data_IF_990858441943
#
_entry.id   IF_990858441943
#
_cell.length_a   1.000
_cell.length_b   1.000
_cell.length_c   1.000
_cell.angle_alpha   90.00
_cell.angle_beta   90.00
_cell.angle_gamma   90.00
#
_symmetry.space_group_name_H-M   'P 1'
#
loop_
_entity.id
_entity.type
_entity.pdbx_description
1 polymer ?
#
# COMPACT_ATOMS: atom_id res chain seq x y z
N UNK A 1 26.67 -11.81 11.23
CA UNK A 1 25.81 -12.70 12.16
C UNK A 1 24.99 -11.74 13.25
N UNK A 2 24.12 -10.95 13.08
CA UNK A 2 23.09 -11.28 13.01
C UNK A 2 21.73 -10.47 12.42
N UNK A 3 21.30 -11.07 11.50
CA UNK A 3 20.34 -10.72 10.23
C UNK A 3 18.83 -10.79 11.83
N UNK A 4 17.97 -9.73 12.47
CA UNK A 4 16.78 -9.75 13.05
C UNK A 4 16.51 -8.39 12.88
N UNK A 5 15.26 -7.98 13.05
CA UNK A 5 13.77 -8.34 12.70
C UNK A 5 12.61 -7.17 12.84
N UNK A 6 11.87 -6.72 12.21
CA UNK A 6 10.71 -6.47 12.20
C UNK A 6 10.16 -5.91 10.54
N UNK A 7 9.35 -7.11 9.91
CA UNK A 7 8.15 -6.88 9.06
C UNK A 7 7.37 -7.25 9.53
N UNK A 8 6.03 -6.28 9.80
CA UNK A 8 5.04 -6.68 10.53
C UNK A 8 4.88 -6.98 8.96
N UNK A 9 4.04 -8.87 9.53
CA UNK A 9 3.99 -9.90 8.31
C UNK A 9 3.25 -10.21 7.35
N UNK A 10 1.93 -9.05 7.95
CA UNK A 10 0.87 -9.30 7.56
C UNK A 10 -0.34 -8.13 7.86
N UNK A 11 -0.89 -7.52 6.08
CA UNK A 11 -1.59 -6.04 6.16
C UNK A 11 -3.03 -6.56 5.87
N UNK A 12 -4.13 -6.43 6.90
CA UNK A 12 -5.04 -7.02 6.57
C UNK A 12 -5.80 -5.17 7.24
N UNK A 13 -6.93 -5.24 6.01
CA UNK A 13 -7.86 -4.38 6.34
C UNK A 13 -9.36 -4.98 5.81
N UNK A 14 -10.24 -4.45 6.35
CA UNK A 14 -11.78 -4.71 6.30
C UNK A 14 -12.17 -3.42 6.16
N UNK A 15 -12.93 -3.07 5.21
CA UNK A 15 -13.70 -1.85 5.32
C UNK A 15 -14.82 -2.42 3.73
N UNK A 16 -16.12 -1.88 3.81
CA UNK A 16 -17.30 -2.61 3.39
C UNK A 16 -16.92 -1.38 1.70
N UNK A 17 -16.69 -2.50 1.08
CA UNK A 17 -17.52 -3.25 0.88
C UNK A 17 -16.48 -4.77 0.31
N UNK A 18 -14.88 -4.34 0.87
CA UNK A 18 -13.53 -4.69 0.69
C UNK A 18 -13.24 -5.41 1.46
N UNK A 19 -12.15 -6.76 1.61
CA UNK A 19 -11.47 -7.22 2.48
C UNK A 19 -10.35 -7.19 1.62
N UNK A 20 -9.14 -6.20 2.12
CA UNK A 20 -7.80 -6.20 1.06
C UNK A 20 -6.81 -7.18 2.48
N UNK A 21 -5.93 -7.90 1.59
CA UNK A 21 -5.01 -8.31 2.56
C UNK A 21 -3.58 -8.63 2.00
N UNK A 22 -2.38 -8.42 2.42
CA UNK A 22 -1.20 -8.34 2.16
C UNK A 22 -0.16 -8.81 2.80
N UNK A 23 0.41 -10.23 2.34
CA UNK A 23 1.30 -10.83 3.34
C UNK A 23 2.83 -11.30 2.53
N UNK A 24 3.46 -11.52 3.23
CA UNK A 24 4.85 -12.48 2.73
C UNK A 24 4.52 -14.09 2.36
N UNK A 25 5.11 -14.56 1.16
CA UNK A 25 5.26 -16.12 1.10
C UNK A 25 5.21 -17.06 2.17
N UNK A 26 6.55 -16.67 3.33
CA UNK A 26 6.48 -17.32 4.16
C UNK A 26 5.23 -17.33 5.41
N UNK A 27 4.35 -16.43 5.29
CA UNK A 27 3.20 -16.27 5.97
C UNK A 27 2.12 -17.15 5.76
N UNK A 28 1.93 -17.96 4.19
CA UNK A 28 0.81 -18.22 4.12
C UNK A 28 0.59 -19.46 4.57
N UNK A 29 1.14 -20.46 5.41
CA UNK A 29 0.17 -21.24 6.59
C UNK A 29 -0.56 -20.55 7.58
N UNK A 30 -0.63 -19.40 7.82
CA UNK A 30 -0.94 -18.47 9.36
C UNK A 30 -2.72 -18.43 8.38
N UNK A 31 -2.68 -18.19 6.98
CA UNK A 31 -3.96 -17.60 5.96
C UNK A 31 -4.83 -18.62 6.38
N UNK A 32 -4.48 -19.93 6.36
CA UNK A 32 -5.53 -21.07 6.71
C UNK A 32 -6.47 -20.81 7.74
N UNK A 33 -5.90 -19.77 9.25
CA UNK A 33 -6.64 -19.66 10.43
C UNK A 33 -7.56 -18.60 10.36
N UNK A 34 -7.70 -17.80 9.11
CA UNK A 34 -8.10 -16.64 8.88
C UNK A 34 -9.91 -17.54 8.32
N UNK A 35 -11.48 -16.79 8.77
CA UNK A 35 -12.41 -16.98 8.05
C UNK A 35 -12.42 -16.49 6.54
N UNK A 36 -12.26 -15.50 6.46
CA UNK A 36 -11.74 -15.16 4.79
C UNK A 36 -10.86 -15.92 3.89
N UNK A 37 -10.48 -17.03 4.09
CA UNK A 37 -8.91 -17.17 3.60
C UNK A 37 -10.00 -18.47 2.79
N UNK A 38 -11.39 -18.84 2.96
CA UNK A 38 -11.99 -19.77 2.44
C UNK A 38 -12.43 -18.93 1.29
N UNK A 39 -12.58 -17.40 1.10
CA UNK A 39 -13.79 -16.75 0.06
C UNK A 39 -12.75 -16.64 -1.45
N UNK A 40 -13.79 -16.26 -2.08
CA UNK A 40 -13.26 -16.22 -3.61
C UNK A 40 -12.95 -15.24 -3.54
N UNK A 41 -11.35 -14.68 -4.24
CA UNK A 41 -10.93 -13.57 -4.21
C UNK A 41 -10.35 -13.03 -5.72
N UNK A 42 -9.41 -12.22 -5.92
CA UNK A 42 -8.22 -11.78 -6.90
C UNK A 42 -7.28 -11.37 -6.49
N UNK A 43 -6.12 -11.64 -6.82
CA UNK A 43 -4.43 -11.61 -5.99
C UNK A 43 -3.96 -11.33 -7.50
N UNK A 44 -2.59 -10.63 -6.68
CA UNK A 44 -1.36 -10.23 -7.30
C UNK A 44 -0.40 -10.88 -6.40
N UNK A 45 -0.07 -11.83 -7.16
CA UNK A 45 1.53 -12.29 -6.48
C UNK A 45 2.67 -11.40 -7.06
N UNK A 46 3.82 -11.16 -6.64
CA UNK A 46 4.66 -10.01 -6.22
C UNK A 46 6.13 -10.81 -6.11
N UNK A 47 7.60 -10.39 -6.89
CA UNK A 47 7.94 -10.82 -6.39
C UNK A 47 9.44 -9.79 -7.66
N UNK A 48 10.15 -9.09 -6.61
CA UNK A 48 11.12 -8.22 -8.22
C UNK A 48 9.98 -7.59 -8.82
N UNK A 49 10.48 -7.28 -10.11
CA UNK A 49 9.29 -6.91 -11.48
C UNK A 49 8.47 -7.35 -12.14
N UNK A 50 8.66 -8.91 -10.98
CA UNK A 50 7.12 -10.16 -12.13
C UNK A 50 5.77 -9.60 -11.04
N UNK A 51 4.80 -9.93 -12.10
CA UNK A 51 3.58 -9.67 -11.41
C UNK A 51 2.72 -10.99 -11.61
N UNK A 52 2.33 -11.52 -11.17
CA UNK A 52 0.97 -12.69 -11.43
C UNK A 52 -0.31 -12.52 -11.59
N UNK A 53 -1.13 -11.86 -11.99
CA UNK A 53 -2.33 -11.36 -11.67
C UNK A 53 -3.48 -12.87 -11.72
N UNK A 54 -4.45 -13.26 -10.44
CA UNK A 54 -5.11 -14.42 -10.84
C UNK A 54 -5.90 -14.23 -9.90
N UNK A 55 -7.36 -15.13 -10.57
CA UNK A 55 -8.48 -15.21 -9.47
C UNK A 55 -8.36 -16.77 -8.88
N UNK A 56 -9.15 -16.90 -7.55
CA UNK A 56 -9.75 -18.11 -7.17
C UNK A 56 -11.54 -17.97 -6.61
N UNK A 57 -11.73 -18.79 -7.59
CA UNK A 57 -12.99 -18.92 -8.07
C UNK A 57 -13.66 -20.37 -7.85
N UNK A 58 -14.72 -20.84 -7.43
CA UNK A 58 -15.01 -22.28 -6.99
C UNK A 58 -13.82 -23.13 -6.06
N UNK A 59 -12.86 -22.28 -5.71
CA UNK A 59 -12.11 -23.09 -4.50
C UNK A 59 -11.50 -21.52 -3.58
N UNK A 60 -10.91 -21.86 -2.31
CA UNK A 60 -10.36 -21.34 -1.66
C UNK A 60 -9.31 -20.14 -1.68
N UNK A 61 -8.75 -19.04 -1.52
CA UNK A 61 -7.70 -18.61 -1.90
C UNK A 61 -6.57 -18.89 -1.25
N UNK A 62 -6.60 -19.69 0.07
CA UNK A 62 -5.86 -20.63 0.52
C UNK A 62 -4.94 -21.92 0.00
N UNK A 63 -6.19 -22.11 -0.85
CA UNK A 63 -6.01 -23.58 -1.23
C UNK A 63 -5.13 -23.06 -3.12
N UNK A 64 -5.65 -21.74 -3.31
CA UNK A 64 -5.16 -21.62 -4.74
C UNK A 64 -3.67 -20.91 -4.62
N UNK A 65 -3.46 -20.25 -3.25
CA UNK A 65 -2.41 -19.77 -3.04
C UNK A 65 -1.51 -21.12 -3.22
N UNK A 66 -1.50 -22.09 -2.25
CA UNK A 66 -0.74 -23.36 -1.61
C UNK A 66 -0.45 -23.75 -3.36
N UNK A 67 -1.21 -23.91 -4.37
CA UNK A 67 -0.58 -24.51 -5.12
C UNK A 67 -0.34 -23.93 -6.18
N UNK A 68 -0.19 -22.29 -6.32
CA UNK A 68 0.77 -21.41 -6.90
C UNK A 68 2.51 -21.67 -6.25
N UNK A 69 2.40 -21.56 -4.91
CA UNK A 69 3.66 -21.60 -4.08
C UNK A 69 4.13 -23.17 -3.78
N UNK A 70 3.74 -24.18 -4.58
CA UNK A 70 4.64 -25.30 -4.74
C UNK A 70 5.11 -25.51 -6.15
N UNK A 71 4.53 -24.56 -7.54
CA UNK A 71 5.05 -24.78 -8.72
C UNK A 71 7.03 -23.91 -8.27
N UNK A 72 7.36 -24.75 -8.78
CA UNK A 72 9.05 -24.15 -9.41
C UNK A 72 8.90 -23.08 -9.89
N UNK A 73 7.82 -22.80 -11.04
CA UNK A 73 7.78 -21.35 -11.76
C UNK A 73 7.41 -20.06 -11.03
N UNK A 74 6.94 -20.39 -9.69
CA UNK A 74 6.78 -19.52 -8.64
C UNK A 74 7.61 -18.92 -8.03
N UNK A 75 9.11 -19.88 -7.90
CA UNK A 75 10.13 -19.69 -6.80
C UNK A 75 10.38 -17.73 -6.46
N UNK A 76 9.78 -17.19 -7.47
CA UNK A 76 10.32 -15.55 -7.86
C UNK A 76 9.61 -14.90 -6.36
N UNK A 77 7.95 -15.31 -6.01
CA UNK A 77 6.96 -15.04 -5.56
C UNK A 77 7.62 -14.78 -4.24
N UNK A 78 7.59 -13.64 -3.67
CA UNK A 78 8.12 -12.97 -2.29
C UNK A 78 7.07 -12.66 -1.63
N UNK A 79 5.64 -12.31 -2.22
CA UNK A 79 4.59 -11.60 -1.60
C UNK A 79 3.48 -11.81 -2.61
N UNK A 80 2.06 -11.49 -1.85
CA UNK A 80 0.93 -11.94 -2.30
C UNK A 80 0.12 -10.27 -1.70
N UNK A 81 -0.55 -9.72 -2.68
CA UNK A 81 -1.71 -9.10 -2.55
C UNK A 81 -3.04 -9.80 -2.82
N UNK A 82 -4.11 -9.46 -2.07
CA UNK A 82 -5.50 -10.13 -2.76
C UNK A 82 -6.58 -9.70 -1.78
N UNK A 83 -7.64 -8.97 -2.68
CA UNK A 83 -8.67 -8.68 -1.98
C UNK A 83 -9.97 -9.61 -2.39
N UNK A 84 -11.21 -9.90 -1.55
CA UNK A 84 -12.24 -10.41 -1.64
C UNK A 84 -13.40 -8.62 -0.96
N UNK A 85 -14.89 -9.83 -1.17
CA UNK A 85 -15.89 -9.22 -0.73
C UNK A 85 -16.13 -9.30 1.11
N UNK A 86 -16.17 -8.25 1.90
CA UNK A 86 -16.42 -8.23 3.31
C UNK A 86 -17.32 -10.01 3.72
N UNK A 87 -18.56 -9.36 2.37
CA UNK A 87 -19.66 -10.72 3.16
C UNK A 87 -19.46 -12.16 1.80
N UNK A 88 -17.98 -12.16 1.43
CA UNK A 88 -17.37 -13.31 1.49
C UNK A 88 -18.43 -13.94 -0.43
N UNK A 89 -18.76 -12.93 -0.81
CA UNK A 89 -19.80 -13.71 -2.02
C UNK A 89 -19.20 -12.92 -3.49
N UNK A 90 -18.18 -13.56 -3.88
CA UNK A 90 -18.01 -12.99 -5.42
C UNK A 90 -18.53 -14.24 -6.20
N UNK A 91 -19.41 -14.63 -6.95
CA UNK A 91 -19.13 -15.51 -8.39
C UNK A 91 -17.82 -15.50 -8.92
N UNK A 92 -18.29 -16.58 -9.71
CA UNK A 92 -17.00 -16.43 -11.02
C UNK A 92 -16.98 -15.41 -12.08
N UNK A 93 -18.66 -14.96 -12.14
CA UNK A 93 -17.85 -13.73 -13.25
C UNK A 93 -17.53 -12.45 -12.80
N UNK A 94 -17.73 -12.44 -11.05
CA UNK A 94 -17.12 -11.24 -10.46
C UNK A 94 -15.51 -11.10 -10.70
N UNK A 95 -15.61 -12.41 -10.17
CA UNK A 95 -13.42 -12.82 -10.26
C UNK A 95 -13.17 -13.09 -11.54
N UNK A 96 -14.02 -13.43 -12.58
CA UNK A 96 -13.13 -13.06 -14.25
C UNK A 96 -13.16 -11.91 -14.61
N UNK A 97 -14.43 -11.13 -14.12
CA UNK A 97 -14.32 -9.21 -14.87
C UNK A 97 -12.46 -8.65 -13.83
N UNK A 98 -12.84 -8.92 -12.38
CA UNK A 98 -11.86 -8.19 -11.73
C UNK A 98 -10.58 -8.30 -11.94
N UNK A 99 -10.49 -9.73 -12.04
CA UNK A 99 -9.02 -10.36 -12.84
C UNK A 99 -8.60 -9.52 -14.27
N UNK A 100 -9.38 -9.65 -15.15
CA UNK A 100 -8.92 -8.75 -16.01
C UNK A 100 -9.20 -7.69 -16.34
N UNK A 101 -9.89 -6.53 -15.40
CA UNK A 101 -9.41 -5.18 -15.06
C UNK A 101 -8.25 -5.28 -14.37
N UNK A 102 -7.95 -5.61 -13.57
CA UNK A 102 -6.38 -5.85 -12.74
C UNK A 102 -5.33 -5.70 -13.82
N UNK A 103 -6.01 -6.88 -14.99
CA UNK A 103 -4.32 -7.33 -15.71
C UNK A 103 -4.41 -6.03 -16.85
N UNK A 104 -5.22 -5.51 -17.15
CA UNK A 104 -5.56 -4.24 -17.71
C UNK A 104 -4.84 -3.13 -17.31
N UNK A 105 -5.05 -2.84 -16.54
CA UNK A 105 -4.75 -1.49 -15.25
C UNK A 105 -3.46 -1.95 -15.32
N UNK A 106 -2.66 -3.17 -14.91
CA UNK A 106 -0.71 -3.14 -15.31
C UNK A 106 -0.02 -3.05 -16.27
N UNK A 107 -1.12 -3.52 -17.31
CA UNK A 107 -0.34 -3.27 -18.63
C UNK A 107 -0.88 -1.78 -19.18
N UNK A 108 -1.83 -0.82 -18.48
CA UNK A 108 -1.65 0.52 -19.12
C UNK A 108 -0.86 1.37 -18.06
N UNK A 109 -0.54 0.74 -16.83
CA UNK A 109 -0.17 2.03 -15.98
C UNK A 109 1.33 1.94 -15.52
N UNK A 110 2.34 0.21 -15.68
CA UNK A 110 3.42 -0.07 -15.11
C UNK A 110 3.98 -0.69 -16.02
N UNK A 111 4.89 -0.66 -15.73
CA UNK A 111 6.55 -1.42 -16.88
C UNK A 111 6.68 -2.51 -15.93
N UNK A 112 5.74 -3.14 -15.13
CA UNK A 112 6.11 -4.80 -14.80
C UNK A 112 5.89 -5.73 -15.81
N UNK A 113 6.67 -6.51 -15.19
CA UNK A 113 6.81 -7.83 -16.29
C UNK A 113 5.29 -8.48 -15.72
N UNK A 114 4.48 -8.74 -16.52
CA UNK A 114 3.06 -9.16 -16.46
C UNK A 114 2.92 -10.79 -17.02
N UNK A 115 3.20 -11.62 -15.87
CA UNK A 115 4.00 -13.62 -16.59
C UNK A 115 2.63 -14.22 -16.60
N UNK A 116 1.65 -13.60 -16.62
CA UNK A 116 -0.05 -14.06 -16.86
C UNK A 116 0.27 -14.87 -18.73
N UNK A 117 0.04 -15.59 -18.89
CA UNK A 117 0.08 -16.68 -20.19
C UNK A 117 -1.20 -16.19 -20.95
N UNK A 118 -2.36 -15.90 -19.97
CA UNK A 118 -3.47 -15.43 -20.62
C UNK A 118 -4.04 -13.60 -20.51
N UNK A 119 -4.70 -13.44 -20.95
CA UNK A 119 -5.10 -12.21 -20.71
C UNK A 119 -6.89 -12.31 -19.96
N UNK A 120 -6.74 -13.53 -19.01
CA UNK A 120 -8.04 -13.62 -17.74
C UNK A 120 -9.09 -14.43 -18.82
N UNK A 121 -9.79 -14.67 -18.16
CA UNK A 121 -10.98 -15.83 -18.16
C UNK A 121 -12.55 -14.92 -18.78
N UNK A 122 -13.28 -15.31 -19.77
CA UNK A 122 -14.51 -14.55 -19.80
C UNK A 122 -15.56 -15.10 -19.68
N UNK A 123 -16.23 -14.04 -18.76
CA UNK A 123 -17.62 -14.95 -17.89
C UNK A 123 -18.35 -13.45 -18.93
N UNK A 124 -19.24 -13.97 -19.30
CA UNK A 124 -20.87 -12.80 -19.10
C UNK A 124 -21.24 -11.93 -17.42
N UNK A 125 -21.25 -11.35 -17.24
CA UNK A 125 -21.53 -9.95 -16.48
C UNK A 125 -22.57 -9.13 -16.63
N UNK A 126 -23.73 -9.09 -16.21
CA UNK A 126 -24.87 -8.45 -15.90
C UNK A 126 -24.41 -6.78 -15.70
N UNK A 127 -25.28 -5.85 -16.00
CA UNK A 127 -24.97 -4.39 -15.82
C UNK A 127 -24.61 -3.99 -14.29
N UNK A 128 -25.95 -4.76 -13.41
CA UNK A 128 -25.59 -4.43 -12.30
C UNK A 128 -24.61 -5.14 -11.39
N UNK A 129 -24.13 -6.44 -11.54
CA UNK A 129 -23.07 -6.77 -10.98
C UNK A 129 -21.65 -6.09 -11.38
N UNK A 130 -21.68 -5.70 -12.87
CA UNK A 130 -20.51 -5.21 -13.11
C UNK A 130 -20.78 -3.92 -12.35
N UNK A 131 -21.08 -3.33 -12.52
CA UNK A 131 -21.23 -1.92 -11.36
C UNK A 131 -20.88 -2.15 -9.73
N UNK A 132 -21.32 -3.80 -9.03
CA UNK A 132 -20.68 -3.67 -7.92
C UNK A 132 -19.42 -3.99 -7.92
N UNK A 133 -19.19 -4.47 -8.99
CA UNK A 133 -17.42 -5.38 -8.93
C UNK A 133 -16.78 -4.07 -8.85
N UNK A 134 -17.04 -2.89 -9.65
CA UNK A 134 -16.49 -1.59 -9.89
C UNK A 134 -16.46 -0.91 -8.56
N UNK A 135 -17.93 -1.05 -7.77
CA UNK A 135 -17.56 -0.43 -6.57
C UNK A 135 -16.35 -0.98 -5.50
N UNK A 136 -16.79 -2.15 -5.53
CA UNK A 136 -15.42 -3.28 -4.48
C UNK A 136 -13.77 -2.81 -5.30
N UNK A 137 -13.68 -2.74 -7.01
CA UNK A 137 -12.69 -2.68 -7.10
C UNK A 137 -11.71 -0.82 -6.76
N UNK A 138 -12.82 0.01 -6.90
CA UNK A 138 -12.40 1.46 -6.58
C UNK A 138 -12.24 1.12 -4.99
N UNK A 139 -12.83 0.81 -3.77
CA UNK A 139 -12.85 0.77 -2.89
C UNK A 139 -11.27 -0.01 -2.64
N UNK A 140 -10.80 -0.74 -3.28
CA UNK A 140 -9.55 -1.48 -3.10
C UNK A 140 -8.60 -0.72 -2.97
N UNK A 141 -8.93 -0.25 -4.09
CA UNK A 141 -7.81 1.17 -4.49
C UNK A 141 -7.76 1.75 -4.17
N UNK A 142 -8.72 2.27 -3.35
CA UNK A 142 -8.87 3.78 -2.27
C UNK A 142 -8.13 2.93 -0.88
N UNK A 143 -8.37 2.03 -0.32
CA UNK A 143 -7.47 1.57 0.48
C UNK A 143 -6.26 1.16 0.36
N UNK A 144 -5.75 1.00 -0.43
CA UNK A 144 -4.00 0.78 -1.06
C UNK A 144 -3.47 1.97 -1.42
N UNK A 145 -4.26 3.18 -1.83
CA UNK A 145 -3.33 4.66 -1.82
C UNK A 145 -3.67 4.77 -0.47
N UNK A 146 -4.63 4.71 0.71
CA UNK A 146 -4.68 5.79 1.66
C UNK A 146 -3.86 5.00 2.87
N UNK A 147 -3.90 3.13 2.68
CA UNK A 147 -3.24 2.90 3.94
C UNK A 147 -1.99 1.75 3.45
N UNK A 148 -2.03 1.29 2.46
CA UNK A 148 -0.87 0.16 2.37
C UNK A 148 0.52 0.63 1.51
N UNK A 149 0.87 2.38 0.84
CA UNK A 149 1.65 2.69 0.53
C UNK A 149 2.41 1.49 -0.72
N UNK A 150 1.92 0.55 -1.02
CA UNK A 150 1.69 -0.42 -2.32
C UNK A 150 1.15 0.11 -3.43
N UNK A 151 2.13 1.12 -4.08
CA UNK A 151 1.94 1.81 -5.11
C UNK A 151 2.00 0.14 -5.96
N UNK A 152 0.55 -0.40 -6.43
CA UNK A 152 0.96 -1.80 -7.10
C UNK A 152 1.04 -1.16 -8.79
N UNK A 153 1.14 0.31 -8.64
CA UNK A 153 1.65 0.43 -10.00
C UNK A 153 2.37 1.45 -10.26
N UNK A 154 3.56 1.16 -9.31
CA UNK A 154 4.53 2.23 -9.48
C UNK A 154 5.58 1.57 -10.82
N UNK A 155 5.71 2.77 -11.71
CA UNK A 155 7.08 2.09 -12.65
C UNK A 155 8.50 2.18 -11.61
N UNK A 156 9.30 1.26 -12.54
CA UNK A 156 10.37 1.30 -12.33
C UNK A 156 11.30 1.65 -12.65
N UNK A 157 12.00 2.69 -11.57
CA UNK A 157 13.07 4.47 -11.73
C UNK A 157 14.20 3.52 -11.69
N UNK A 158 14.86 3.39 -12.75
CA UNK A 158 16.69 3.10 -12.61
C UNK A 158 17.13 3.60 -12.07
N UNK A 159 18.00 3.66 -11.06
CA UNK A 159 18.91 3.95 -10.20
C UNK A 159 20.11 4.38 -11.26
N UNK A 160 20.23 6.32 -11.01
CA UNK A 160 21.91 6.93 -10.98
C UNK A 160 22.06 7.18 -9.80
N UNK A 161 23.29 7.19 -9.77
CA UNK A 161 24.32 8.03 -8.29
C UNK A 161 24.45 9.56 -8.68
N UNK A 162 24.15 9.93 -7.46
CA UNK A 162 25.26 11.54 -6.93
C UNK A 162 24.66 12.55 -6.16
N UNK A 163 25.57 13.02 -5.52
CA UNK A 163 25.88 13.78 -3.92
C UNK A 163 25.20 15.10 -4.30
N UNK A 164 25.11 15.92 -3.90
CA UNK A 164 25.18 16.51 -2.19
C UNK A 164 24.15 17.19 -0.92
N UNK A 165 22.58 17.82 -1.68
CA UNK A 165 21.91 17.51 -0.51
C UNK A 165 20.62 16.43 -1.17
N UNK A 166 20.56 15.37 -0.84
CA UNK A 166 19.83 14.25 -1.47
C UNK A 166 18.27 14.38 -1.70
N UNK A 167 17.86 15.16 -0.48
CA UNK A 167 16.39 15.46 -0.53
C UNK A 167 15.29 16.88 -0.49
N UNK A 168 15.01 17.24 -1.43
CA UNK A 168 14.55 18.50 -1.16
C UNK A 168 12.73 18.60 -1.50
N UNK A 169 12.17 19.57 -0.75
CA UNK A 169 10.88 19.62 -1.21
C UNK A 169 10.43 21.17 -1.31
N UNK A 170 9.51 21.59 -1.74
CA UNK A 170 9.58 23.20 -2.46
C UNK A 170 8.03 23.24 -2.67
N UNK A 171 7.52 24.09 -1.55
CA UNK A 171 6.20 24.29 -1.51
C UNK A 171 5.28 26.35 -1.08
N UNK A 172 4.47 27.31 -1.51
CA UNK A 172 4.58 28.06 -0.58
C UNK A 172 5.54 29.22 -0.66
N UNK A 173 6.46 29.12 -1.70
CA UNK A 173 8.06 29.74 -1.82
C UNK A 173 8.93 29.71 -0.57
N UNK A 174 8.23 28.68 -0.21
CA UNK A 174 9.19 27.83 0.89
C UNK A 174 10.21 26.77 0.19
N UNK A 175 11.49 26.56 0.68
CA UNK A 175 12.40 25.24 0.54
C UNK A 175 13.02 24.78 1.79
N UNK A 176 13.06 23.44 1.41
CA UNK A 176 13.52 22.31 2.96
C UNK A 176 14.28 21.18 1.78
N UNK A 177 15.16 21.19 2.98
CA UNK A 177 16.26 20.05 2.50
C UNK A 177 16.49 19.01 3.46
N UNK A 178 16.83 17.83 3.12
CA UNK A 178 17.38 16.93 3.88
C UNK A 178 18.68 16.31 3.92
N UNK A 179 19.45 15.64 4.33
CA UNK A 179 20.03 14.28 4.13
C UNK A 179 19.52 13.23 3.65
N UNK A 180 17.85 12.98 4.08
CA UNK A 180 17.29 11.80 4.42
C UNK A 180 15.92 12.26 4.44
N UNK A 181 15.09 10.92 3.19
CA UNK A 181 13.86 11.24 2.96
C UNK A 181 12.94 11.20 4.04
N UNK A 182 13.41 10.51 5.33
CA UNK A 182 12.66 10.65 6.37
C UNK A 182 12.41 12.15 7.18
N UNK A 183 13.98 12.45 7.31
CA UNK A 183 14.44 14.03 7.61
C UNK A 183 13.93 14.92 6.77
N UNK A 184 13.01 14.97 5.21
CA UNK A 184 13.36 15.88 5.30
C UNK A 184 11.12 15.98 5.21
N UNK A 185 10.43 14.85 5.44
CA UNK A 185 9.34 14.84 6.04
C UNK A 185 8.89 15.37 7.32
N UNK A 186 10.32 14.87 8.20
CA UNK A 186 10.11 15.50 9.73
C UNK A 186 10.19 17.22 9.73
N UNK A 187 10.97 17.48 8.72
CA UNK A 187 11.25 19.54 8.57
C UNK A 187 10.04 19.45 7.93
N UNK A 188 9.40 19.43 6.72
CA UNK A 188 8.21 19.52 6.55
C UNK A 188 6.65 19.35 7.40
N UNK A 189 6.41 18.67 8.21
CA UNK A 189 5.60 18.49 9.43
C UNK A 189 5.72 19.46 10.50
N UNK A 190 7.18 19.88 10.85
CA UNK A 190 7.21 20.76 11.71
C UNK A 190 7.21 22.52 11.37
N UNK A 191 7.18 22.79 9.72
CA UNK A 191 6.91 23.81 9.62
C UNK A 191 5.35 23.85 9.10
N UNK A 192 4.56 22.80 8.84
CA UNK A 192 3.29 22.75 9.03
C UNK A 192 2.69 23.03 10.34
N UNK A 193 3.35 22.59 11.27
CA UNK A 193 2.70 22.48 12.44
C UNK A 193 2.78 23.93 13.19
N UNK A 194 4.49 24.92 12.74
CA UNK A 194 4.44 26.01 13.27
C UNK A 194 3.84 27.18 12.34
N UNK A 195 3.38 26.92 11.14
CA UNK A 195 2.09 27.66 10.63
C UNK A 195 0.62 27.45 10.97
N UNK A 196 -0.11 28.42 11.23
CA UNK A 196 -1.27 28.51 12.28
C UNK A 196 -2.31 28.00 11.04
N UNK A 197 -2.81 28.28 10.14
CA UNK A 197 -3.69 27.89 9.02
C UNK A 197 -3.44 26.28 8.79
N UNK A 198 -1.98 25.56 8.59
CA UNK A 198 -1.69 24.55 8.46
C UNK A 198 -2.01 23.47 9.90
N UNK A 199 -1.78 23.73 11.00
CA UNK A 199 -1.71 23.62 12.47
C UNK A 199 -2.96 23.24 12.71
N UNK A 200 -4.00 24.08 12.19
CA UNK A 200 -5.76 23.74 12.85
C UNK A 200 -6.20 22.58 12.06
N UNK A 201 -5.98 22.90 10.49
CA UNK A 201 -6.24 21.30 9.92
C UNK A 201 -5.92 19.93 10.22
N UNK A 202 -3.81 19.93 10.50
CA UNK A 202 -3.25 19.19 11.02
C UNK A 202 -4.03 18.45 12.16
N UNK A 203 -4.62 19.31 13.07
CA UNK A 203 -4.94 18.47 14.81
C UNK A 203 -6.18 17.79 14.68
N UNK A 204 -7.29 18.06 13.67
CA UNK A 204 -7.92 16.86 13.05
C UNK A 204 -7.64 15.63 13.28
N UNK A 205 -6.33 15.50 12.32
CA UNK A 205 -5.70 13.92 12.18
C UNK A 205 -4.60 13.28 13.20
N UNK A 206 -4.30 14.25 14.11
CA UNK A 206 -3.57 13.76 15.00
C UNK A 206 -4.45 12.75 15.98
N UNK A 207 -4.00 11.24 16.57
CA UNK A 207 -4.82 10.28 17.22
C UNK A 207 -3.90 10.31 18.48
N UNK A 208 -5.14 10.34 19.66
CA UNK A 208 -4.50 10.16 20.79
C UNK A 208 -3.88 9.19 21.27
N UNK A 209 -3.52 8.37 20.37
CA UNK A 209 -2.85 7.15 20.67
C UNK A 209 -1.10 7.56 20.16
N UNK A 210 -0.34 6.42 20.07
CA UNK A 210 0.83 6.54 19.56
C UNK A 210 0.90 6.75 18.17
N UNK A 211 1.70 7.44 16.99
CA UNK A 211 1.38 7.59 15.53
C UNK A 211 1.25 6.12 15.23
N UNK A 212 1.21 5.89 13.84
CA UNK A 212 1.18 4.12 13.07
C UNK A 212 1.89 5.15 11.67
N UNK A 213 1.89 4.32 10.80
CA UNK A 213 1.99 3.70 9.77
C UNK A 213 0.69 5.19 8.98
N UNK A 214 -0.27 3.99 9.66
CA UNK A 214 -1.60 5.10 8.92
C UNK A 214 -1.92 6.48 9.24
N UNK A 215 -2.03 6.48 10.36
CA UNK A 215 -2.19 7.76 11.81
C UNK A 215 -0.74 8.27 11.88
N UNK A 216 0.17 9.13 11.15
CA UNK A 216 0.94 9.39 11.07
C UNK A 216 1.67 10.58 12.24
N UNK A 217 0.59 11.00 12.92
CA UNK A 217 0.40 11.99 14.08
C UNK A 217 -0.50 11.65 15.17
N UNK A 218 0.82 11.46 16.01
CA UNK A 218 0.23 10.77 17.45
C UNK A 218 0.52 11.77 18.75
N UNK A 219 -0.26 11.69 19.78
CA UNK A 219 0.07 12.25 21.15
C UNK A 219 1.26 11.74 22.05
N UNK A 220 1.49 10.27 21.71
CA UNK A 220 2.09 10.02 22.38
C UNK A 220 3.39 8.96 21.65
N UNK A 221 4.47 9.11 22.08
CA UNK A 221 6.09 8.16 21.52
C UNK A 221 5.46 7.03 21.59
N UNK A 222 5.84 6.30 20.38
CA UNK A 222 5.66 5.24 20.42
C UNK A 222 6.87 3.97 21.21
N UNK A 223 6.21 3.09 21.81
CA UNK A 223 6.60 2.64 22.65
C UNK A 223 8.05 1.84 22.26
N UNK A 224 8.89 1.31 23.55
CA UNK A 224 10.25 1.19 23.31
C UNK A 224 10.65 -0.10 22.61
N UNK A 225 11.30 -0.26 21.38
CA UNK A 225 11.43 -1.65 20.73
C UNK A 225 10.27 -1.57 19.94
N UNK A 226 9.75 -0.57 19.49
CA UNK A 226 8.68 -0.32 18.75
C UNK A 226 9.60 -0.05 17.44
N UNK A 227 8.21 0.20 16.06
CA UNK A 227 8.73 1.26 15.26
C UNK A 227 8.92 3.07 15.43
N UNK A 228 10.12 3.66 15.20
CA UNK A 228 10.20 4.93 15.45
C UNK A 228 9.55 6.05 15.05
N UNK A 229 9.55 6.81 15.91
CA UNK A 229 8.97 8.40 15.88
C UNK A 229 9.25 9.62 16.27
N UNK A 230 9.21 10.37 15.93
CA UNK A 230 9.85 11.82 16.39
C UNK A 230 8.89 12.80 16.71
N UNK A 231 9.00 13.49 17.75
CA UNK A 231 9.13 14.35 18.48
C UNK A 231 8.76 15.76 17.09
N UNK A 232 7.89 16.13 16.93
CA UNK A 232 7.58 17.48 15.93
C UNK A 232 7.41 18.32 16.80
N UNK A 233 6.41 18.52 17.54
CA UNK A 233 5.91 19.72 18.48
C UNK A 233 5.35 19.08 19.74
N UNK A 234 5.33 20.38 20.76
CA UNK A 234 4.88 19.70 22.14
C UNK A 234 3.77 18.49 21.68
N UNK A 235 3.79 17.63 22.72
CA UNK A 235 3.17 16.78 22.43
C UNK A 235 1.95 16.09 21.42
N UNK A 236 3.19 15.64 20.66
CA UNK A 236 3.17 15.35 19.25
C UNK A 236 4.22 15.00 18.37
N UNK A 237 3.98 13.81 18.10
CA UNK A 237 4.72 12.74 17.75
C UNK A 237 4.64 12.11 16.20
N UNK A 238 5.33 12.30 15.15
CA UNK A 238 5.30 11.76 13.75
C UNK A 238 6.22 10.51 13.84
N UNK A 239 5.21 9.51 13.15
CA UNK A 239 5.80 8.06 12.85
C UNK A 239 6.98 8.24 11.57
N UNK A 240 7.91 7.80 12.20
CA UNK A 240 9.18 8.31 11.39
C UNK A 240 9.85 7.28 10.40
N UNK A 241 9.41 5.36 10.76
CA UNK A 241 10.11 4.49 10.19
C UNK A 241 9.13 4.20 8.61
N UNK A 242 9.54 4.86 7.69
CA UNK A 242 9.01 4.68 6.49
C UNK A 242 10.35 4.35 5.69
N UNK A 243 9.89 3.48 4.29
CA UNK A 243 10.80 3.60 3.69
C UNK A 243 10.94 4.80 2.49
N UNK A 244 12.11 5.19 1.95
CA UNK A 244 12.04 6.42 1.03
C UNK A 244 10.93 6.73 0.12
N UNK A 245 10.30 5.60 -0.72
CA UNK A 245 9.55 5.63 -1.48
C UNK A 245 7.95 6.29 -0.53
N UNK A 246 7.73 5.61 0.91
CA UNK A 246 6.93 5.78 1.98
C UNK A 246 6.77 7.00 1.89
N UNK A 247 7.77 7.52 2.35
CA UNK A 247 8.07 9.27 2.70
C UNK A 247 7.56 10.76 1.64
N UNK A 248 7.49 9.68 -0.07
CA UNK A 248 7.29 10.20 -0.66
C UNK A 248 5.71 10.37 -0.90
N UNK A 249 4.68 9.19 -0.75
CA UNK A 249 3.77 9.27 -0.72
C UNK A 249 2.67 9.87 0.63
N UNK A 250 3.79 9.99 1.87
CA UNK A 250 2.92 10.62 2.80
C UNK A 250 3.04 12.09 2.66
N UNK A 251 4.65 13.01 1.95
CA UNK A 251 4.30 14.13 2.13
C UNK A 251 3.31 14.46 0.58
N UNK A 252 3.03 13.98 -0.18
CA UNK A 252 2.00 13.96 -1.43
C UNK A 252 0.55 14.05 -0.76
N UNK A 253 0.66 12.94 -0.41
CA UNK A 253 -0.69 13.03 0.50
C UNK A 253 -1.35 14.31 1.69
N UNK A 254 -0.35 14.25 2.55
CA UNK A 254 -0.33 15.26 3.38
C UNK A 254 -0.29 16.93 2.52
N UNK A 255 0.46 17.37 1.17
CA UNK A 255 0.32 18.46 0.58
C UNK A 255 -1.36 18.34 0.29
N UNK A 256 -1.98 17.29 -0.69
CA UNK A 256 -3.03 17.36 -1.20
C UNK A 256 -4.24 17.20 -0.15
N UNK A 257 -4.17 17.06 0.97
CA UNK A 257 -5.20 17.20 2.09
C UNK A 257 -5.10 18.54 2.67
N UNK A 258 -3.79 19.17 2.68
CA UNK A 258 -3.85 20.29 3.28
C UNK A 258 -4.04 21.51 1.95
N UNK A 259 -4.55 21.21 0.81
CA UNK A 259 -4.65 21.75 -0.69
C UNK A 259 -3.21 22.82 -0.81
N UNK A 260 -1.60 22.07 -0.70
CA UNK A 260 -0.35 22.83 -0.71
C UNK A 260 -0.08 22.15 -2.45
N UNK A 261 0.24 23.03 -3.15
CA UNK A 261 1.23 22.68 -4.16
C UNK A 261 2.86 22.30 -3.43
N UNK A 262 3.23 20.93 -4.25
CA UNK A 262 4.24 20.55 -3.63
C UNK A 262 5.36 19.79 -5.00
N UNK A 263 6.67 20.88 -5.01
CA UNK A 263 7.73 20.10 -5.33
C UNK A 263 8.86 19.42 -5.29
N UNK A 264 8.39 18.17 -5.01
CA UNK A 264 9.67 17.10 -4.39
C UNK A 264 10.89 17.24 -5.27
N UNK A 265 12.17 17.51 -4.95
CA UNK A 265 13.29 17.34 -5.54
C UNK A 265 14.08 16.07 -5.00
N UNK A 266 13.74 15.18 -5.53
CA UNK A 266 14.17 13.60 -5.04
C UNK A 266 14.89 13.35 -6.35
N UNK A 267 16.52 12.55 -6.16
CA UNK A 267 17.01 11.50 -7.13
C UNK A 267 16.47 10.26 -6.40
#
# INVERSE_FOLDING_TARGET
MIFQLLILNEYYVEREPAILVSMSRSDLPSLKEKDFASFPAVYVLMGGTKRYIGQAAGQSIALRLSQHFLKSEMDWVESVLFFTRVDGKMSKADTDYLEKRLIQEFHEKTDYEITNATAGNRSYIDKLQKAKSDQLFDAVLEIINEIATIDLFAVVENKEVVTSEQYGLEYDGKRLASKTARGLLIAFVKELLAAEYYRDQLRLSIVDKSPTFAHILGRKPTPKGGPKSTSVAEGIWLYTNFSKKAVRTKINKLARDLNIAVKIKWN
#
